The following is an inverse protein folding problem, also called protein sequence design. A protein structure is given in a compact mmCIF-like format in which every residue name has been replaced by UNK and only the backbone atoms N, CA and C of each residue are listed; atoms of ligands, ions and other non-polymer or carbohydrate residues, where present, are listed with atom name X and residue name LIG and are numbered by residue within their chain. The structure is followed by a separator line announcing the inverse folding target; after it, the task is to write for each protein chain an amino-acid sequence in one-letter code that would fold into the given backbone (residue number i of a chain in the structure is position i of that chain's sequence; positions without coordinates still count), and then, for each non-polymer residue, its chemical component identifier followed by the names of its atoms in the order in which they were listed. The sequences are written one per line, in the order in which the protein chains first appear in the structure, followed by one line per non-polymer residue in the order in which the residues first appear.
data_IF_883534080358
#
_entry.id   IF_883534080358
#
_cell.length_a   1.000
_cell.length_b   1.000
_cell.length_c   1.000
_cell.angle_alpha   90.00
_cell.angle_beta   90.00
_cell.angle_gamma   90.00
#
_symmetry.space_group_name_H-M   'P 1'
#
loop_
_entity.id
_entity.type
_entity.pdbx_description
1 polymer ?
#
# COMPACT_ATOMS: atom_id res chain seq x y z
N UNK A 1 -29.31 -19.92 3.53
CA UNK A 1 -27.95 -19.59 2.79
C UNK A 1 -27.36 -18.49 4.21
N UNK A 2 -26.44 -18.93 4.77
CA UNK A 2 -25.37 -16.95 5.13
C UNK A 2 -25.51 -15.73 4.45
N UNK A 3 -25.59 -15.01 4.76
CA UNK A 3 -24.93 -13.73 4.29
C UNK A 3 -23.69 -13.81 3.25
N UNK A 4 -23.06 -14.12 4.17
CA UNK A 4 -21.64 -14.19 3.73
C UNK A 4 -21.61 -15.20 2.53
N UNK A 5 -21.69 -16.22 2.37
CA UNK A 5 -21.82 -17.31 1.54
C UNK A 5 -22.79 -16.86 0.42
N UNK A 6 -24.09 -16.60 0.30
CA UNK A 6 -24.83 -15.50 -0.46
C UNK A 6 -23.81 -14.70 -1.64
N UNK A 7 -23.02 -13.52 -0.77
CA UNK A 7 -22.26 -12.39 -1.36
C UNK A 7 -20.80 -13.38 -2.13
N UNK A 8 -20.55 -14.61 -1.20
CA UNK A 8 -19.21 -15.06 -1.79
C UNK A 8 -19.81 -15.90 -3.22
N UNK A 9 -20.66 -16.53 -3.43
CA UNK A 9 -21.68 -16.72 -4.88
C UNK A 9 -21.29 -15.90 -5.66
N UNK A 10 -21.77 -14.52 -5.24
CA UNK A 10 -21.45 -13.25 -5.88
C UNK A 10 -20.30 -13.15 -6.78
N UNK A 11 -19.40 -13.17 -5.82
CA UNK A 11 -18.25 -12.71 -6.12
C UNK A 11 -17.32 -14.00 -6.79
N UNK A 12 -17.57 -15.67 -6.75
CA UNK A 12 -17.41 -16.35 -7.69
C UNK A 12 -18.12 -16.26 -8.92
N UNK A 13 -19.16 -15.89 -9.49
CA UNK A 13 -19.89 -15.63 -10.36
C UNK A 13 -18.91 -14.04 -11.49
N UNK A 14 -18.59 -12.71 -10.45
CA UNK A 14 -18.65 -12.09 -10.97
C UNK A 14 -17.10 -11.99 -11.11
N UNK A 15 -16.10 -12.89 -10.32
CA UNK A 15 -14.51 -12.56 -10.40
C UNK A 15 -13.87 -12.75 -11.69
N UNK A 16 -14.56 -13.99 -12.48
CA UNK A 16 -13.88 -14.33 -14.51
C UNK A 16 -14.56 -13.16 -15.13
N UNK A 17 -15.57 -12.14 -15.28
CA UNK A 17 -16.02 -11.16 -15.43
C UNK A 17 -14.51 -10.08 -15.52
N UNK A 18 -14.08 -9.73 -13.85
CA UNK A 18 -13.67 -8.50 -13.42
C UNK A 18 -12.02 -8.71 -13.92
N UNK A 19 -11.49 -10.06 -13.64
CA UNK A 19 -10.50 -10.59 -14.01
C UNK A 19 -10.15 -10.27 -15.39
N UNK A 20 -10.69 -10.43 -16.40
CA UNK A 20 -11.06 -9.89 -17.61
C UNK A 20 -10.81 -8.55 -18.20
N UNK A 21 -11.85 -7.77 -17.36
CA UNK A 21 -12.10 -6.68 -17.60
C UNK A 21 -10.52 -5.46 -16.87
N UNK A 22 -9.87 -6.58 -16.04
CA UNK A 22 -8.56 -5.97 -15.92
C UNK A 22 -7.07 -6.45 -16.38
N UNK A 23 -7.28 -7.49 -17.44
CA UNK A 23 -6.42 -7.52 -17.99
C UNK A 23 -5.46 -9.14 -17.46
N UNK A 24 -6.93 -10.21 -16.51
CA UNK A 24 -5.95 -11.28 -15.25
C UNK A 24 -4.59 -10.91 -15.06
N UNK A 25 -5.12 -9.82 -13.44
CA UNK A 25 -4.14 -9.76 -12.56
C UNK A 25 -3.95 -11.16 -11.76
N UNK A 26 -2.71 -10.78 -11.59
CA UNK A 26 -2.55 -12.10 -10.26
C UNK A 26 -2.28 -12.03 -8.85
N UNK A 27 -4.01 -11.94 -8.92
CA UNK A 27 -4.46 -11.52 -7.33
C UNK A 27 -5.13 -12.39 -7.03
N UNK A 28 -5.35 -13.17 -5.53
CA UNK A 28 -6.37 -14.06 -5.03
C UNK A 28 -7.97 -13.67 -5.03
N UNK A 29 -8.71 -15.00 -5.23
CA UNK A 29 -10.09 -14.86 -5.19
C UNK A 29 -10.19 -13.97 -3.85
N UNK A 30 -10.90 -12.91 -4.33
CA UNK A 30 -11.65 -12.27 -3.05
C UNK A 30 -12.33 -13.28 -2.00
N UNK A 31 -12.71 -12.49 -0.88
CA UNK A 31 -13.29 -13.54 0.28
C UNK A 31 -14.26 -12.03 0.82
N UNK A 32 -15.35 -13.12 1.21
CA UNK A 32 -16.00 -12.27 2.03
C UNK A 32 -15.86 -12.43 3.94
N UNK A 33 -15.26 -12.12 4.90
CA UNK A 33 -15.22 -12.04 6.06
C UNK A 33 -15.68 -10.90 7.06
N UNK A 34 -15.91 -10.95 8.23
CA UNK A 34 -15.84 -9.71 8.97
C UNK A 34 -14.75 -9.32 9.36
N UNK A 35 -14.48 -8.64 8.29
CA UNK A 35 -13.18 -7.29 8.92
C UNK A 35 -13.91 -6.91 10.37
N UNK A 36 -13.05 -7.25 11.35
CA UNK A 36 -12.89 -6.73 12.64
C UNK A 36 -12.82 -5.27 12.64
N UNK A 37 -13.78 -4.66 12.80
CA UNK A 37 -13.51 -3.32 13.45
C UNK A 37 -12.44 -2.94 14.43
N UNK A 38 -11.37 -2.35 14.29
CA UNK A 38 -10.10 -1.81 15.03
C UNK A 38 -11.59 -1.51 16.15
N UNK A 39 -10.97 -1.60 17.57
CA UNK A 39 -12.91 -0.73 18.42
C UNK A 39 -13.12 0.06 18.64
N UNK A 40 -12.70 0.87 17.71
CA UNK A 40 -13.84 2.63 17.88
C UNK A 40 -14.48 2.65 16.08
N UNK A 41 -14.33 1.95 15.59
CA UNK A 41 -15.01 2.02 14.09
C UNK A 41 -16.57 2.20 14.13
N UNK A 42 -17.27 3.07 14.18
CA UNK A 42 -18.75 2.93 14.23
C UNK A 42 -19.06 2.88 12.83
N UNK A 43 -18.46 3.10 11.89
CA UNK A 43 -18.77 2.62 10.19
C UNK A 43 -17.85 1.72 9.48
N UNK A 44 -18.67 0.72 9.42
CA UNK A 44 -18.30 -0.72 8.30
C UNK A 44 -17.43 -0.02 7.62
N UNK A 45 -15.80 -0.40 7.63
CA UNK A 45 -15.17 -0.23 6.31
C UNK A 45 -15.73 -1.51 5.17
N UNK A 46 -16.05 -0.80 3.76
CA UNK A 46 -16.75 -1.91 3.02
C UNK A 46 -15.33 -2.91 2.16
N UNK A 47 -14.18 -2.25 2.29
CA UNK A 47 -13.28 -3.45 1.42
C UNK A 47 -11.93 -3.21 2.40
N UNK A 48 -11.24 -4.29 2.80
CA UNK A 48 -9.65 -4.55 3.31
C UNK A 48 -9.03 -5.02 2.14
N UNK A 49 -7.68 -4.24 2.19
CA UNK A 49 -6.45 -5.27 1.41
C UNK A 49 -5.48 -5.97 2.00
N UNK A 50 -5.17 -6.58 2.36
CA UNK A 50 -4.38 -7.47 3.48
C UNK A 50 -3.49 -8.08 2.44
N UNK A 51 -1.68 -8.12 2.48
CA UNK A 51 -0.85 -9.05 1.63
C UNK A 51 -1.69 -9.34 0.16
N UNK A 52 -2.08 -8.52 -0.34
CA UNK A 52 -3.13 -8.45 -1.74
C UNK A 52 -4.33 -9.70 -1.42
N UNK A 53 -4.90 -9.77 -0.38
CA UNK A 53 -6.32 -10.75 -0.05
C UNK A 53 -7.26 -9.53 -0.41
N UNK A 54 -7.99 -9.55 -1.13
CA UNK A 54 -9.49 -8.34 -1.04
C UNK A 54 -10.19 -9.29 -0.32
N UNK A 55 -10.59 -8.69 1.30
CA UNK A 55 -11.41 -8.91 1.96
C UNK A 55 -12.62 -7.73 1.32
N UNK A 56 -14.08 -8.73 1.28
CA UNK A 56 -15.20 -7.74 1.72
C UNK A 56 -15.75 -7.78 3.29
N UNK A 57 -16.75 -6.65 3.45
CA UNK A 57 -17.20 -7.08 4.93
C UNK A 57 -18.75 -7.31 4.62
N UNK A 58 -19.38 -8.02 4.79
CA UNK A 58 -20.72 -8.39 4.91
C UNK A 58 -21.61 -7.48 5.46
N UNK A 59 -21.10 -6.68 6.34
CA UNK A 59 -22.02 -5.89 7.63
C UNK A 59 -22.00 -4.31 6.28
N UNK A 60 -21.18 -3.75 5.89
CA UNK A 60 -21.41 -3.02 4.97
C UNK A 60 -21.85 -3.50 3.76
N UNK A 61 -22.30 -4.31 3.25
CA UNK A 61 -22.85 -4.86 1.60
C UNK A 61 -24.34 -4.72 2.37
N UNK A 62 -24.36 -5.66 3.52
CA UNK A 62 -25.55 -5.52 4.11
C UNK A 62 -26.41 -4.01 4.62
N UNK A 63 -25.77 -3.00 4.66
CA UNK A 63 -26.02 -2.04 4.97
C UNK A 63 -26.57 -1.05 3.58
N UNK A 64 -25.65 -1.28 2.34
CA UNK A 64 -26.32 -0.63 1.07
C UNK A 64 -27.01 -1.22 0.27
N UNK A 65 -27.34 -2.28 0.33
CA UNK A 65 -28.61 -3.05 -0.13
C UNK A 65 -29.61 -2.59 -0.27
N UNK A 66 -30.07 -1.74 0.08
CA UNK A 66 -31.30 -0.52 0.00
C UNK A 66 -31.43 0.49 -0.79
N UNK A 67 -29.94 0.53 -1.33
CA UNK A 67 -29.41 1.82 -2.37
C UNK A 67 -28.84 1.50 -3.69
N UNK A 68 -28.54 0.32 -3.96
CA UNK A 68 -28.39 0.02 -4.94
C UNK A 68 -27.63 -1.43 -4.85
N UNK A 69 -28.06 -2.56 -5.76
CA UNK A 69 -27.74 -3.76 -6.14
C UNK A 69 -26.59 -4.51 -4.91
N UNK A 70 -26.67 -5.36 -5.17
CA UNK A 70 -25.31 -5.93 -4.08
C UNK A 70 -24.32 -6.23 -5.21
N UNK A 71 -24.64 -6.84 -6.64
CA UNK A 71 -23.97 -7.21 -7.34
C UNK A 71 -23.27 -5.80 -7.53
N UNK A 72 -23.36 -4.78 -8.34
CA UNK A 72 -23.36 -3.57 -8.67
C UNK A 72 -22.34 -3.46 -7.67
N UNK A 73 -22.26 -3.40 -5.77
CA UNK A 73 -21.61 -2.42 -4.98
C UNK A 73 -20.49 -3.65 -4.95
N UNK A 74 -20.33 -4.86 -5.02
CA UNK A 74 -19.41 -5.75 -5.02
C UNK A 74 -18.31 -5.61 -6.53
N UNK A 75 -19.19 -5.46 -7.44
CA UNK A 75 -18.10 -5.11 -8.54
C UNK A 75 -17.53 -3.81 -9.04
N UNK A 76 -17.98 -2.61 -7.85
CA UNK A 76 -17.64 -1.08 -7.88
C UNK A 76 -16.16 -1.57 -6.86
N UNK A 77 -16.58 -1.70 -5.39
CA UNK A 77 -15.70 -2.22 -4.94
C UNK A 77 -14.50 -3.07 -5.30
N UNK A 78 -14.82 -4.13 -6.10
CA UNK A 78 -13.94 -4.51 -6.56
C UNK A 78 -13.01 -3.98 -7.84
N UNK A 79 -13.70 -3.42 -8.48
CA UNK A 79 -13.17 -2.55 -9.37
C UNK A 79 -12.13 -1.48 -8.75
N UNK A 80 -12.30 -1.15 -7.49
CA UNK A 80 -11.59 -0.01 -6.80
C UNK A 80 -10.26 -1.08 -6.64
N UNK A 81 -10.79 -2.40 -5.44
CA UNK A 81 -9.35 -2.60 -4.97
C UNK A 81 -8.13 -3.22 -6.03
N UNK A 82 -9.19 -3.69 -7.12
CA UNK A 82 -7.93 -4.02 -8.43
C UNK A 82 -7.30 -3.43 -9.05
N UNK A 83 -7.67 -2.28 -9.08
CA UNK A 83 -7.13 -0.95 -9.58
C UNK A 83 -5.57 -0.63 -8.59
N UNK A 84 -6.03 -0.81 -7.30
CA UNK A 84 -4.71 -0.33 -6.21
C UNK A 84 -3.75 -1.22 -6.51
N UNK A 85 -4.26 -2.74 -7.15
CA UNK A 85 -2.78 -3.77 -7.44
C UNK A 85 -2.56 -3.20 -8.67
N UNK A 86 -3.20 -2.96 -10.04
CA UNK A 86 -2.44 -3.02 -11.25
C UNK A 86 -2.08 -1.24 -11.80
N UNK A 87 -2.45 -0.26 -11.34
CA UNK A 87 -2.52 0.87 -11.55
C UNK A 87 -2.14 1.65 -9.93
N UNK A 88 -2.28 2.01 -9.16
CA UNK A 88 -2.27 2.98 -8.07
C UNK A 88 -2.28 2.22 -7.07
N UNK A 89 -1.17 2.44 -5.64
CA UNK A 89 0.16 2.79 -6.19
C UNK A 89 1.24 1.79 -6.87
N UNK A 90 0.46 0.17 -7.11
CA UNK A 90 1.18 -0.39 -7.64
C UNK A 90 2.06 -1.84 -7.31
N UNK A 91 2.51 -0.40 -6.62
CA UNK A 91 4.16 -1.26 -5.25
C UNK A 91 4.18 -0.56 -4.56
N UNK A 92 5.22 -1.19 -3.52
CA UNK A 92 4.99 -0.59 -2.35
C UNK A 92 5.98 0.96 -2.37
N UNK A 93 6.97 0.67 -3.23
CA UNK A 93 7.96 2.32 -4.05
C UNK A 93 7.52 3.25 -3.76
N UNK A 94 6.23 3.08 -4.53
CA UNK A 94 5.51 4.13 -4.99
C UNK A 94 4.66 4.41 -4.23
N UNK A 95 3.94 4.04 -3.14
CA UNK A 95 3.30 4.53 -2.12
C UNK A 95 4.21 5.43 -1.09
N UNK A 96 5.35 4.90 -0.99
CA UNK A 96 6.25 5.38 0.16
C UNK A 96 6.70 6.49 -0.55
N UNK A 97 6.86 6.70 -2.00
CA UNK A 97 6.97 8.03 -3.04
C UNK A 97 6.34 9.17 -2.56
N UNK A 98 4.55 8.54 -3.01
CA UNK A 98 3.69 9.15 -2.33
C UNK A 98 3.54 9.62 -1.09
N UNK A 99 3.75 9.30 -0.08
CA UNK A 99 3.78 9.53 0.80
C UNK A 99 4.65 10.48 1.60
N UNK A 100 5.87 10.25 0.97
CA UNK A 100 7.15 11.25 1.29
C UNK A 100 6.92 12.05 1.04
N UNK A 101 6.57 12.90 -0.21
CA UNK A 101 5.78 13.63 -1.29
C UNK A 101 4.77 14.42 -0.27
N UNK A 102 3.79 13.86 0.67
CA UNK A 102 2.60 14.68 1.21
C UNK A 102 3.87 14.91 2.55
N UNK A 103 4.35 14.60 2.92
CA UNK A 103 5.01 14.23 4.16
C UNK A 103 5.77 15.81 4.19
N UNK A 104 6.82 16.02 3.38
CA UNK A 104 7.32 17.40 2.90
C UNK A 104 6.12 18.65 3.39
N UNK A 105 4.99 18.29 2.62
CA UNK A 105 4.00 19.39 2.86
C UNK A 105 3.05 19.25 3.82
N UNK A 106 2.34 18.23 4.58
CA UNK A 106 1.88 18.19 5.72
C UNK A 106 2.70 18.29 6.92
N UNK A 107 3.86 17.68 7.00
CA UNK A 107 4.26 18.09 8.11
C UNK A 107 4.29 16.96 9.76
N UNK A 108 3.36 16.59 9.42
CA UNK A 108 2.49 15.44 10.22
C UNK A 108 2.45 14.06 9.46
N UNK A 109 2.69 13.13 10.61
CA UNK A 109 2.57 11.46 9.84
C UNK A 109 1.33 11.13 9.48
N UNK A 110 0.44 11.54 10.72
CA UNK A 110 -0.96 11.00 10.63
C UNK A 110 -1.65 11.72 8.92
N UNK A 111 -1.82 13.18 9.34
CA UNK A 111 -1.92 14.04 7.93
C UNK A 111 -1.29 14.14 6.96
N UNK A 112 -0.29 13.12 6.65
CA UNK A 112 0.30 12.79 5.45
C UNK A 112 -0.19 11.58 4.85
N UNK A 113 -0.40 10.38 5.48
CA UNK A 113 -1.25 9.32 5.43
C UNK A 113 -2.19 9.25 4.63
N UNK A 114 -3.39 10.50 5.39
CA UNK A 114 -4.30 10.82 4.97
C UNK A 114 -4.32 11.11 2.93
N UNK A 115 -3.95 12.16 3.71
CA UNK A 115 -3.41 13.07 2.14
C UNK A 115 -3.12 12.03 0.90
N UNK A 116 -2.50 11.19 1.37
CA UNK A 116 -1.49 9.96 0.72
C UNK A 116 -2.57 9.33 0.35
N UNK A 117 -3.36 8.68 0.70
CA UNK A 117 -4.50 7.74 0.59
C UNK A 117 -5.59 8.54 -0.46
N UNK A 118 -5.97 9.53 0.12
CA UNK A 118 -7.23 9.90 -0.80
C UNK A 118 -6.25 10.27 -1.96
N UNK A 119 -5.61 10.97 -2.66
CA UNK A 119 -4.86 10.92 -3.65
C UNK A 119 -4.55 9.54 -4.68
N UNK A 120 -4.15 8.40 -3.85
CA UNK A 120 -4.54 6.98 -4.37
C UNK A 120 -5.58 6.51 -4.61
N UNK A 121 -6.40 6.78 -4.22
CA UNK A 121 -8.30 6.60 -4.42
C UNK A 121 -8.45 7.36 -5.49
N UNK A 122 -8.09 8.63 -5.69
CA UNK A 122 -8.44 9.89 -6.61
C UNK A 122 -7.75 9.14 -7.61
N UNK A 123 -6.79 8.85 -7.97
CA UNK A 123 -5.92 8.37 -9.03
C UNK A 123 -6.69 7.17 -9.36
N UNK A 124 -6.88 5.87 -8.44
CA UNK A 124 -7.17 4.47 -9.02
C UNK A 124 -8.72 5.38 -9.54
N UNK A 125 -9.61 5.18 -8.99
CA UNK A 125 -11.46 5.16 -9.43
C UNK A 125 -11.06 6.31 -10.71
N UNK A 126 -9.99 7.27 -11.13
CA UNK A 126 -10.75 8.31 -11.81
C UNK A 126 -9.56 7.40 -13.46
N UNK A 127 -8.56 6.16 -13.26
CA UNK A 127 -8.13 5.43 -14.13
C UNK A 127 -9.57 4.47 -14.25
N UNK A 128 -10.01 4.04 -13.06
CA UNK A 128 -10.97 2.85 -13.89
C UNK A 128 -12.08 3.19 -14.31
N UNK A 129 -12.71 4.43 -13.88
CA UNK A 129 -13.72 4.74 -14.55
C UNK A 129 -13.78 5.98 -16.00
N UNK A 130 -12.32 5.97 -16.41
CA UNK A 130 -12.10 6.64 -17.57
C UNK A 130 -11.16 5.66 -18.57
N UNK A 131 -11.01 4.60 -18.49
CA UNK A 131 -10.32 3.43 -18.94
C UNK A 131 -11.24 2.13 -18.75
N UNK A 132 -12.54 2.14 -17.93
CA UNK A 132 -13.11 0.59 -18.04
C UNK A 132 -14.61 0.82 -17.54
N UNK A 133 -15.75 0.22 -17.96
CA UNK A 133 -16.68 0.37 -17.56
C UNK A 133 -17.01 -0.21 -16.25
N UNK A 134 -17.37 0.54 -15.15
CA UNK A 134 -17.34 0.35 -13.54
C UNK A 134 -18.49 0.95 -13.04
N UNK A 135 -18.97 0.54 -11.86
CA UNK A 135 -20.15 1.15 -11.03
C UNK A 135 -19.49 1.86 -10.20
N UNK A 136 -17.90 2.20 -9.79
CA UNK A 136 -17.73 3.27 -8.93
C UNK A 136 -18.46 4.30 -8.77
N UNK A 137 -18.86 5.42 -10.04
CA UNK A 137 -19.54 6.20 -9.62
C UNK A 137 -21.38 6.18 -9.05
N UNK A 138 -21.79 5.37 -9.46
CA UNK A 138 -22.54 5.31 -8.58
C UNK A 138 -22.39 4.58 -7.21
N UNK A 139 -21.26 3.93 -6.88
CA UNK A 139 -21.25 3.54 -5.08
C UNK A 139 -21.04 5.34 -4.82
N UNK A 140 -20.07 5.78 -5.43
CA UNK A 140 -19.84 7.31 -4.79
C UNK A 140 -20.90 8.24 -4.35
N UNK A 141 -21.81 7.62 -5.02
CA UNK A 141 -23.46 8.62 -4.78
C UNK A 141 -24.13 8.00 -3.72
N UNK A 142 -24.01 6.61 -3.22
CA UNK A 142 -24.63 6.11 -1.79
C UNK A 142 -23.93 6.43 -0.85
N UNK A 143 -22.52 6.36 -0.90
CA UNK A 143 -21.87 6.91 0.12
C UNK A 143 -22.03 7.97 1.02
N UNK A 144 -21.75 7.75 2.29
CA UNK A 144 -22.15 9.40 3.31
C UNK A 144 -20.63 9.71 2.66
N UNK A 145 -21.03 11.43 3.33
CA UNK A 145 -19.57 11.88 3.08
C UNK A 145 -19.19 12.87 4.02
N UNK A 146 -18.45 13.36 4.76
CA UNK A 146 -17.90 14.32 5.74
C UNK A 146 -17.27 15.26 4.71
N UNK A 147 -16.88 16.21 5.19
CA UNK A 147 -16.70 17.56 4.67
C UNK A 147 -15.42 17.37 3.43
N UNK A 148 -14.52 16.91 3.72
CA UNK A 148 -13.35 16.20 2.33
C UNK A 148 -13.98 15.42 1.64
N UNK A 149 -14.54 14.18 2.07
CA UNK A 149 -15.84 13.23 0.99
C UNK A 149 -16.34 14.21 0.18
N UNK A 150 -17.12 15.26 0.44
CA UNK A 150 -17.39 16.16 -0.17
C UNK A 150 -16.93 17.04 -1.47
N UNK A 151 -15.91 17.43 -0.69
CA UNK A 151 -14.76 18.19 -1.52
C UNK A 151 -14.34 17.40 -3.13
N UNK A 152 -14.50 16.07 -2.95
CA UNK A 152 -13.09 14.79 -3.15
C UNK A 152 -14.59 14.32 -4.33
N UNK A 153 -15.82 14.30 -3.57
CA UNK A 153 -16.59 14.21 -4.94
C UNK A 153 -17.25 14.70 -5.77
N UNK A 154 -16.96 16.23 -5.28
CA UNK A 154 -17.25 17.53 -6.14
C UNK A 154 -16.02 17.55 -7.46
N UNK A 155 -14.51 16.71 -7.09
CA UNK A 155 -13.76 16.83 -7.65
C UNK A 155 -13.63 15.79 -8.34
N UNK A 156 -14.20 14.50 -8.22
CA UNK A 156 -15.02 13.43 -9.38
C UNK A 156 -15.77 13.83 -10.12
N UNK A 157 -16.83 14.20 -9.90
CA UNK A 157 -17.71 15.10 -10.90
C UNK A 157 -17.06 15.50 -11.71
N UNK A 158 -16.41 16.47 -11.33
CA UNK A 158 -15.51 17.47 -12.46
C UNK A 158 -14.56 16.72 -13.41
N UNK A 159 -13.50 15.96 -12.77
CA UNK A 159 -12.67 14.69 -13.51
C UNK A 159 -13.61 13.91 -14.55
N UNK A 160 -14.54 13.58 -13.88
CA UNK A 160 -15.09 12.39 -14.50
C UNK A 160 -16.53 12.78 -15.56
N UNK A 161 -17.22 14.00 -15.43
CA UNK A 161 -17.90 14.27 -16.18
C UNK A 161 -19.56 13.86 -15.71
N UNK A 162 -19.74 13.66 -14.68
CA UNK A 162 -20.94 12.20 -14.50
C UNK A 162 -21.30 13.05 -12.56
N UNK A 163 -22.79 13.61 -13.13
CA UNK A 163 -23.53 14.04 -11.61
C UNK A 163 -23.35 13.01 -10.96
N UNK A 164 -22.63 13.02 -9.52
CA UNK A 164 -22.32 12.44 -8.18
C UNK A 164 -23.70 12.67 -7.26
N UNK A 165 -24.77 13.29 -7.53
CA UNK A 165 -25.46 13.63 -6.51
C UNK A 165 -25.55 14.69 -5.44
N UNK A 166 -24.35 16.02 -5.86
CA UNK A 166 -23.23 16.26 -4.93
C UNK A 166 -24.32 17.69 -5.41
N UNK A 167 -25.90 17.73 -5.07
CA UNK A 167 -26.71 19.13 -5.21
C UNK A 167 -25.84 20.04 -5.14
N UNK A 168 -25.82 21.32 -6.00
CA UNK A 168 -25.48 22.81 -5.78
C UNK A 168 -25.88 23.36 -4.51
N UNK A 169 -26.03 22.45 -3.58
CA UNK A 169 -26.34 23.35 -1.92
C UNK A 169 -25.82 24.74 -1.61
N UNK A 170 -26.51 25.80 -1.91
CA UNK A 170 -26.23 26.90 -1.36
C UNK A 170 -25.43 27.03 0.20
N UNK A 171 -25.13 26.11 0.19
CA UNK A 171 -23.88 25.69 1.82
C UNK A 171 -22.73 25.22 1.25
N UNK A 172 -22.13 25.24 -0.03
CA UNK A 172 -20.67 25.31 -0.15
C UNK A 172 -20.04 25.90 -0.22
N UNK A 173 -19.10 26.30 0.97
CA UNK A 173 -17.94 27.56 1.25
C UNK A 173 -17.60 27.32 0.09
N UNK A 174 -17.51 28.84 -0.38
CA UNK A 174 -16.65 29.52 -1.18
C UNK A 174 -15.47 28.90 -1.79
N UNK A 175 -14.66 28.65 -0.33
CA UNK A 175 -12.72 27.66 -0.24
C UNK A 175 -12.73 26.75 -1.18
N UNK A 176 -14.20 25.99 -0.65
CA UNK A 176 -14.29 24.62 -1.24
C UNK A 176 -14.35 24.74 -2.61
N UNK A 177 -15.11 25.51 -3.54
CA UNK A 177 -15.06 25.45 -5.13
C UNK A 177 -13.63 25.83 -5.80
N UNK A 178 -12.77 26.81 -4.83
CA UNK A 178 -11.31 27.14 -4.84
C UNK A 178 -10.63 25.61 -5.03
N UNK A 179 -10.95 24.94 -3.57
CA UNK A 179 -9.87 23.96 -3.71
C UNK A 179 -10.19 22.99 -4.87
N UNK A 180 -11.65 22.78 -5.28
CA UNK A 180 -11.89 21.84 -6.55
C UNK A 180 -11.46 22.02 -7.67
N UNK A 181 -11.40 23.45 -7.47
CA UNK A 181 -10.47 24.24 -9.12
C UNK A 181 -9.11 23.90 -9.04
N UNK A 182 -8.71 23.61 -8.02
CA UNK A 182 -7.09 23.42 -8.35
C UNK A 182 -6.85 22.11 -8.09
N UNK A 183 -7.78 21.15 -7.32
CA UNK A 183 -7.14 19.86 -7.17
C UNK A 183 -7.38 19.10 -8.52
N UNK A 184 -8.73 19.47 -9.73
CA UNK A 184 -9.28 18.83 -11.19
C UNK A 184 -7.73 19.51 -12.10
N UNK A 185 -7.32 20.16 -11.98
CA UNK A 185 -6.04 20.56 -12.85
C UNK A 185 -4.98 19.82 -12.54
N UNK A 186 -5.01 18.88 -11.47
CA UNK A 186 -4.16 17.79 -11.85
C UNK A 186 -3.85 16.64 -12.04
N UNK A 187 -2.54 16.40 -13.08
CA UNK A 187 -2.86 15.22 -13.94
C UNK A 187 -2.30 14.06 -13.43
N UNK A 188 -3.87 13.03 -12.41
CA UNK A 188 -3.86 12.09 -11.97
C UNK A 188 -2.99 11.05 -12.67
N UNK A 189 -3.46 10.44 -14.03
CA UNK A 189 -2.96 9.66 -14.61
C UNK A 189 -1.46 9.70 -15.28
N UNK A 190 -1.35 10.56 -15.16
CA UNK A 190 0.59 10.71 -15.51
C UNK A 190 1.10 10.61 -14.13
N UNK A 191 1.40 9.04 -14.27
CA UNK A 191 2.56 8.85 -13.48
C UNK A 191 4.22 9.41 -13.09
N UNK A 192 4.76 10.46 -14.38
CA UNK A 192 5.70 10.80 -14.67
C UNK A 192 5.90 11.92 -13.25
N UNK A 193 4.68 12.87 -13.30
CA UNK A 193 3.94 13.78 -12.85
C UNK A 193 3.50 13.85 -11.18
N UNK A 194 3.58 12.17 -10.58
CA UNK A 194 2.58 12.17 -9.01
C UNK A 194 3.60 12.61 -8.13
N UNK A 195 4.90 12.48 -8.03
CA UNK A 195 5.49 13.39 -7.09
C UNK A 195 4.98 14.74 -6.68
N UNK A 196 5.17 15.51 -8.06
CA UNK A 196 4.65 17.11 -8.14
C UNK A 196 3.22 17.18 -8.16
N UNK A 197 1.82 16.22 -8.56
CA UNK A 197 1.09 15.96 -8.30
C UNK A 197 0.28 15.97 -6.83
N UNK A 198 1.10 15.39 -6.33
CA UNK A 198 1.36 14.70 -4.84
C UNK A 198 1.36 15.86 -4.37
N UNK A 199 2.34 16.68 -3.85
CA UNK A 199 2.74 17.77 -3.34
C UNK A 199 1.12 18.73 -3.66
N UNK A 200 0.69 19.34 -5.07
CA UNK A 200 -0.04 19.37 -5.04
C UNK A 200 -1.57 19.41 -4.74
N UNK A 201 -1.88 18.44 -4.50
CA UNK A 201 -2.73 17.52 -3.85
C UNK A 201 -2.74 18.01 -2.59
N UNK A 202 -2.05 17.54 -1.76
CA UNK A 202 -1.79 18.06 -0.09
C UNK A 202 -1.85 19.03 0.29
N UNK A 203 -1.02 20.12 -0.16
CA UNK A 203 -1.49 21.41 -0.50
C UNK A 203 -2.72 22.05 -0.67
N UNK A 204 -3.49 21.62 -1.67
CA UNK A 204 -4.47 21.95 -1.60
C UNK A 204 -6.16 21.17 -0.82
N UNK A 205 -5.44 20.15 -0.28
CA UNK A 205 -6.38 19.20 0.68
C UNK A 205 -6.24 19.96 1.96
N UNK A 206 -4.78 20.29 2.59
CA UNK A 206 -4.21 20.15 3.91
C UNK A 206 -5.34 21.14 4.45
N UNK A 207 -5.78 22.23 4.20
CA UNK A 207 -6.62 22.92 4.79
C UNK A 207 -7.98 22.42 5.59
N UNK A 208 -8.38 21.39 4.33
CA UNK A 208 -9.94 20.88 4.92
C UNK A 208 -9.13 19.91 6.07
N UNK A 209 -8.28 19.21 5.66
CA UNK A 209 -7.77 17.65 6.84
C UNK A 209 -7.76 18.44 8.32
N UNK A 210 -6.62 19.72 8.30
CA UNK A 210 -6.50 20.72 9.30
C UNK A 210 -7.90 21.32 10.58
N UNK A 211 -9.25 21.32 9.48
CA UNK A 211 -10.44 21.40 9.88
C UNK A 211 -10.99 20.53 10.56
N UNK A 212 -11.02 19.36 9.69
CA UNK A 212 -11.80 17.87 10.00
C UNK A 212 -10.58 17.29 11.69
N UNK A 213 -9.58 17.32 11.55
CA UNK A 213 -9.04 17.54 12.42
C UNK A 213 -9.34 17.87 13.84
N UNK A 214 -9.19 19.13 13.84
CA UNK A 214 -9.88 20.40 15.06
C UNK A 214 -11.31 19.71 15.08
N UNK A 215 -12.52 19.69 14.94
CA UNK A 215 -13.41 19.59 14.93
C UNK A 215 -13.82 18.19 15.59
N UNK A 216 -12.74 17.70 15.03
CA UNK A 216 -12.63 15.78 15.76
C UNK A 216 -12.12 15.86 17.33
N UNK A 217 -10.70 16.74 17.77
CA UNK A 217 -10.38 17.35 19.07
C UNK A 217 -11.90 17.82 19.74
N UNK A 218 -12.31 18.62 18.98
CA UNK A 218 -13.20 19.43 20.39
C UNK A 218 -14.97 18.83 20.16
N UNK A 219 -14.94 17.63 19.47
CA UNK A 219 -16.33 16.64 19.42
C UNK A 219 -15.65 15.18 20.35
N UNK A 220 -14.44 14.69 20.51
CA UNK A 220 -14.32 13.61 20.60
C UNK A 220 -14.13 12.62 20.30
N UNK A 221 -14.80 12.70 19.03
CA UNK A 221 -14.63 11.60 17.93
C UNK A 221 -13.91 11.53 16.64
N UNK A 222 -13.21 10.61 16.45
CA UNK A 222 -12.06 10.33 15.39
C UNK A 222 -12.78 9.95 13.92
N UNK A 223 -12.65 10.64 13.28
CA UNK A 223 -12.98 11.09 12.11
C UNK A 223 -13.73 9.35 10.97
N UNK A 224 -14.32 9.96 9.96
CA UNK A 224 -15.30 8.80 9.37
C UNK A 224 -14.21 8.30 8.74
N UNK A 225 -14.28 6.52 8.95
CA UNK A 225 -13.61 6.00 7.86
C UNK A 225 -13.52 5.56 6.36
N UNK A 226 -12.74 5.19 5.83
CA UNK A 226 -13.20 5.49 4.53
C UNK A 226 -13.44 4.02 4.01
N UNK A 227 -14.85 3.92 3.19
CA UNK A 227 -15.51 2.68 3.34
C UNK A 227 -15.12 2.14 2.07
N UNK A 228 -13.93 2.24 1.46
CA UNK A 228 -13.60 1.90 0.32
C UNK A 228 -11.74 0.88 1.30
N UNK A 229 -11.89 1.14 2.11
CA UNK A 229 -10.59 0.98 2.96
C UNK A 229 -9.12 1.62 3.15
N UNK A 230 -8.55 1.60 4.24
CA UNK A 230 -6.86 2.62 4.21
C UNK A 230 -6.25 2.11 3.36
N UNK A 231 -5.27 2.55 2.97
CA UNK A 231 -3.99 1.76 2.08
C UNK A 231 -2.49 2.09 3.33
N UNK A 232 -2.52 0.91 4.00
CA UNK A 232 -1.55 0.91 4.60
C UNK A 232 -0.16 -0.26 3.99
N UNK A 233 0.62 -0.52 4.70
CA UNK A 233 1.52 -1.34 4.12
C UNK A 233 1.57 -2.89 4.42
N UNK A 234 0.61 -2.96 5.63
CA UNK A 234 -0.29 -4.07 5.75
C UNK A 234 -0.70 -5.11 4.24
N UNK A 235 -1.00 -3.86 3.28
CA UNK A 235 -1.72 -4.21 1.95
C UNK A 235 -0.28 -5.18 1.38
N UNK A 236 0.63 -5.27 1.49
CA UNK A 236 1.86 -5.95 0.91
C UNK A 236 2.06 -7.15 1.27
N UNK A 237 3.31 -8.16 0.38
CA UNK A 237 3.93 -8.77 1.06
C UNK A 237 4.86 -8.33 1.24
N UNK A 238 6.05 -9.38 2.19
CA UNK A 238 7.24 -9.24 2.65
C UNK A 238 8.25 -9.23 1.79
N UNK A 239 7.97 -9.28 0.28
CA UNK A 239 9.10 -9.50 -0.25
C UNK A 239 8.93 -7.91 -1.17
N UNK A 240 7.55 -7.76 -1.83
CA UNK A 240 7.28 -6.44 -2.10
C UNK A 240 7.81 -5.34 -1.20
N UNK A 241 7.73 -5.29 0.03
CA UNK A 241 8.22 -4.35 1.19
C UNK A 241 9.76 -3.95 1.29
N UNK A 242 10.21 -5.48 0.85
CA UNK A 242 11.87 -5.50 0.66
C UNK A 242 12.48 -4.81 -0.48
N UNK A 243 11.51 -5.20 -1.51
CA UNK A 243 11.96 -4.53 -3.34
C UNK A 243 11.94 -3.34 -2.98
N UNK A 244 10.33 -2.50 -2.39
CA UNK A 244 9.86 -1.79 -2.60
C UNK A 244 11.17 -0.44 -1.90
N UNK A 245 11.40 -1.25 -0.34
CA UNK A 245 12.35 -0.43 0.19
C UNK A 245 13.97 -0.21 -0.44
N UNK A 246 13.86 -1.59 -0.94
CA UNK A 246 15.41 -1.35 -2.06
C UNK A 246 15.49 0.03 -3.03
N UNK A 247 14.41 -0.32 -3.60
CA UNK A 247 14.04 0.81 -4.95
C UNK A 247 13.76 1.99 -4.62
N UNK A 248 13.30 2.42 -3.08
CA UNK A 248 13.29 3.87 -2.50
C UNK A 248 14.82 4.33 -2.14
N UNK A 249 15.36 3.18 -1.57
CA UNK A 249 16.90 3.49 -0.97
C UNK A 249 17.63 3.82 -2.48
N UNK A 250 17.49 3.47 -3.24
CA UNK A 250 18.27 3.86 -5.30
C UNK A 250 18.08 4.21 -5.50
N UNK A 251 16.65 5.56 -5.11
CA UNK A 251 16.19 6.17 -5.89
C UNK A 251 16.16 7.74 -5.52
N UNK A 252 16.02 7.70 -3.90
CA UNK A 252 16.31 9.16 -3.26
C UNK A 252 17.56 9.13 -2.45
N UNK A 253 18.13 8.29 -2.55
CA UNK A 253 19.84 8.66 -2.61
C UNK A 253 20.04 9.24 -1.41
N UNK A 254 19.33 9.90 -0.79
CA UNK A 254 19.43 10.78 0.39
C UNK A 254 19.16 10.00 1.92
N UNK A 255 20.25 9.52 2.09
CA UNK A 255 19.96 8.87 3.91
C UNK A 255 19.12 9.57 4.96
N UNK A 256 19.00 10.48 4.94
CA UNK A 256 18.02 11.48 5.92
C UNK A 256 16.35 11.37 5.67
N UNK A 257 16.43 11.40 4.53
CA UNK A 257 14.78 11.15 4.09
C UNK A 257 14.68 9.51 3.62
N UNK A 258 15.37 8.83 3.60
CA UNK A 258 15.26 8.08 4.07
C UNK A 258 14.85 7.32 5.24
N UNK A 259 15.64 7.63 6.47
CA UNK A 259 15.13 7.59 7.63
C UNK A 259 14.30 7.79 7.67
N UNK A 260 14.09 9.25 7.68
CA UNK A 260 12.79 9.69 8.15
C UNK A 260 11.27 9.35 7.95
N UNK A 261 11.15 8.58 6.67
CA UNK A 261 9.93 7.47 6.13
C UNK A 261 9.85 6.69 6.96
N UNK A 262 11.42 5.49 7.17
CA UNK A 262 11.23 4.23 8.19
C UNK A 262 10.97 4.62 9.66
N UNK A 263 11.39 5.35 9.94
CA UNK A 263 10.69 6.09 11.17
C UNK A 263 9.47 6.08 11.33
N UNK A 264 9.04 6.92 10.27
CA UNK A 264 7.40 6.53 10.48
C UNK A 264 6.76 5.48 10.35
N UNK A 265 7.42 4.31 9.37
CA UNK A 265 6.69 2.95 9.65
C UNK A 265 7.43 1.94 10.42
N UNK A 266 7.60 2.41 11.54
CA UNK A 266 8.49 1.51 12.38
C UNK A 266 8.08 0.54 12.56
N UNK A 267 6.58 0.55 12.96
CA UNK A 267 5.62 -0.31 13.90
C UNK A 267 5.22 -1.13 12.76
N UNK A 268 4.65 -0.95 11.77
CA UNK A 268 4.62 -1.12 10.63
C UNK A 268 5.29 -2.39 9.64
N UNK A 269 6.71 -1.63 10.04
CA UNK A 269 7.06 -2.67 9.59
C UNK A 269 7.97 -3.96 10.24
N UNK A 270 8.03 -3.78 11.56
CA UNK A 270 8.29 -4.52 12.37
C UNK A 270 6.51 -5.59 12.25
N UNK A 271 5.68 -5.08 12.31
CA UNK A 271 5.20 -6.19 11.73
C UNK A 271 5.15 -6.81 10.95
N UNK A 272 5.09 -6.47 9.71
CA UNK A 272 5.92 -6.92 8.34
C UNK A 272 7.18 -8.07 8.63
N UNK A 273 7.37 -8.58 9.93
CA UNK A 273 8.64 -8.92 10.38
C UNK A 273 10.03 -8.37 9.64
N UNK A 274 10.36 -7.15 10.14
CA UNK A 274 11.36 -6.20 9.73
C UNK A 274 12.09 -6.04 11.36
N UNK A 275 12.63 -6.72 11.99
CA UNK A 275 13.37 -6.37 13.38
C UNK A 275 12.78 -7.57 14.00
N UNK A 276 12.18 -8.70 13.56
CA UNK A 276 12.09 -9.90 14.26
C UNK A 276 12.64 -10.87 14.14
N UNK A 277 12.99 -11.94 15.14
CA UNK A 277 13.46 -12.95 14.99
C UNK A 277 14.08 -13.57 13.52
N UNK A 278 15.30 -13.58 13.19
CA UNK A 278 15.56 -14.73 12.04
C UNK A 278 16.39 -14.29 11.05
N UNK A 279 16.19 -13.21 10.76
CA UNK A 279 17.41 -12.94 9.21
C UNK A 279 18.42 -13.04 10.19
N UNK A 280 19.54 -13.95 9.60
CA UNK A 280 20.97 -14.35 9.32
C UNK A 280 22.02 -13.58 9.51
N UNK A 281 21.97 -13.38 10.72
CA UNK A 281 23.32 -12.41 11.14
C UNK A 281 22.74 -11.55 12.03
N UNK A 282 21.70 -11.00 12.51
CA UNK A 282 20.81 -10.26 13.58
C UNK A 282 20.64 -10.68 14.38
N UNK A 283 21.83 -10.63 15.76
CA UNK A 283 21.03 -10.91 17.17
C UNK A 283 19.94 -10.12 17.91
N UNK A 284 19.60 -10.48 18.93
CA UNK A 284 18.78 -10.14 19.82
C UNK A 284 17.87 -9.38 20.00
N UNK A 285 17.57 -8.78 19.38
CA UNK A 285 16.40 -7.17 20.41
C UNK A 285 17.07 -6.08 19.66
N UNK A 286 17.73 -6.00 18.48
CA UNK A 286 18.13 -4.34 17.63
C UNK A 286 16.95 -4.03 17.22
N UNK A 287 16.73 -2.63 17.57
CA UNK A 287 15.59 -1.82 17.02
C UNK A 287 15.65 -1.60 15.38
N UNK A 288 14.42 -1.40 14.60
CA UNK A 288 14.89 -1.34 13.12
C UNK A 288 16.01 -0.09 13.06
N UNK A 289 17.30 -0.42 12.85
CA UNK A 289 18.45 1.15 12.39
C UNK A 289 18.24 1.31 11.38
N UNK A 290 16.92 2.40 10.27
CA UNK A 290 17.03 3.08 9.26
C UNK A 290 18.55 3.29 8.61
N UNK A 291 19.78 3.36 9.24
CA UNK A 291 20.69 3.55 8.74
C UNK A 291 21.31 2.33 8.29
N UNK A 292 21.69 1.33 9.20
CA UNK A 292 22.01 -0.18 8.80
C UNK A 292 21.06 -0.32 7.36
N UNK A 293 19.95 -0.42 7.97
CA UNK A 293 18.82 -0.83 6.52
C UNK A 293 18.53 0.17 5.53
N UNK A 294 18.70 1.18 5.15
CA UNK A 294 19.23 1.87 3.84
C UNK A 294 20.40 1.41 3.32
N UNK A 295 22.06 1.54 4.19
CA UNK A 295 23.18 0.39 3.16
C UNK A 295 23.03 -1.12 2.94
N UNK A 296 22.23 -1.87 3.69
CA UNK A 296 21.78 -3.03 3.50
C UNK A 296 21.39 -3.18 2.17
N UNK A 297 20.32 -2.31 2.15
CA UNK A 297 19.33 -2.46 0.71
C UNK A 297 19.99 -1.91 -0.50
N UNK A 298 21.08 -0.89 -0.35
CA UNK A 298 21.92 -0.60 -1.33
C UNK A 298 22.99 -1.86 -1.26
N UNK A 299 23.39 -2.79 -0.29
CA UNK A 299 24.40 -3.21 -0.47
C UNK A 299 23.77 -4.92 -1.35
N UNK A 300 22.71 -4.97 -1.22
CA UNK A 300 22.04 -6.41 -1.97
C UNK A 300 21.87 -6.38 -3.43
N UNK A 301 22.56 -5.20 -4.28
CA UNK A 301 22.86 -5.09 -5.81
C UNK A 301 24.35 -6.24 -6.00
N UNK A 302 25.17 -5.74 -4.64
CA UNK A 302 26.14 -6.68 -4.99
C UNK A 302 26.40 -7.60 -3.67
N UNK A 303 25.51 -8.79 -3.55
CA UNK A 303 24.76 -10.22 -2.52
C UNK A 303 25.43 -10.89 -3.30
N UNK A 304 26.77 -11.95 -3.17
CA UNK A 304 27.08 -12.96 -3.75
C UNK A 304 26.72 -14.18 -2.56
N UNK A 305 25.74 -15.44 -3.71
CA UNK A 305 25.13 -16.16 -3.28
C UNK A 305 25.70 -16.96 -2.76
N UNK A 306 25.79 -17.18 -1.82
CA UNK A 306 26.59 -18.59 -0.99
C UNK A 306 25.74 -19.51 -0.66
N UNK A 307 25.98 -20.68 -1.59
CA UNK A 307 25.54 -21.93 -1.34
C UNK A 307 25.68 -22.41 -0.04
N UNK A 308 24.45 -22.70 0.67
CA UNK A 308 24.43 -23.31 2.17
C UNK A 308 24.54 -24.61 1.34
N UNK A 309 25.63 -25.15 2.06
CA UNK A 309 25.60 -26.60 1.34
C UNK A 309 24.89 -27.64 2.62
N UNK A 310 23.58 -28.53 2.12
CA UNK A 310 23.07 -29.10 2.42
C UNK A 310 23.12 -30.04 3.75
N UNK A 311 23.12 -29.52 5.23
CA UNK A 311 23.76 -30.45 6.55
C UNK A 311 23.05 -31.75 6.31
N UNK A 312 23.36 -32.66 5.54
CA UNK A 312 23.08 -34.21 5.99
C UNK A 312 23.07 -34.26 7.78
N UNK A 313 22.06 -34.55 8.41
CA UNK A 313 21.67 -34.75 9.57
C UNK A 313 22.50 -36.46 9.68
N UNK A 314 24.06 -36.33 9.05
CA UNK A 314 24.55 -38.36 9.35
C UNK A 314 24.64 -38.02 11.01
N UNK A 315 24.31 -39.22 12.04
CA UNK A 315 24.42 -39.63 13.27
C UNK A 315 25.45 -39.50 13.90
N UNK A 316 26.63 -38.92 13.04
CA UNK A 316 27.87 -38.98 13.77
C UNK A 316 28.09 -37.41 14.01
N UNK A 317 28.93 -37.10 15.62
CA UNK A 317 29.10 -35.79 15.95
C UNK A 317 30.10 -34.76 15.00
N UNK A 318 30.64 -35.09 14.03
CA UNK A 318 31.32 -34.51 13.21
C UNK A 318 30.93 -33.85 12.19
N UNK A 319 30.17 -32.86 11.61
CA UNK A 319 30.18 -32.76 9.77
C UNK A 319 31.60 -32.17 9.46
N UNK A 320 31.69 -32.58 8.28
CA UNK A 320 32.97 -31.78 7.85
C UNK A 320 34.01 -32.38 7.65
N UNK A 321 34.01 -33.03 6.82
CA UNK A 321 35.30 -32.60 5.86
C UNK A 321 35.76 -31.70 4.96
N UNK A 322 36.12 -30.21 5.23
CA UNK A 322 36.76 -29.50 4.59
C UNK A 322 37.25 -29.51 3.63
N UNK A 323 37.47 -29.05 2.53
CA UNK A 323 37.98 -29.20 1.01
C UNK A 323 38.54 -28.03 0.26
N UNK A 324 39.99 -27.94 0.29
CA UNK A 324 40.24 -26.84 -0.14
C UNK A 324 40.06 -26.72 -1.73
N UNK A 325 38.98 -25.57 -2.18
CA UNK A 325 38.65 -25.12 -3.55
C UNK A 325 39.93 -25.25 -4.52
N UNK A 326 39.84 -25.98 -5.55
CA UNK A 326 41.01 -26.14 -6.64
C UNK A 326 40.55 -24.93 -7.85
N UNK A 327 41.54 -25.03 -8.49
CA UNK A 327 41.54 -24.05 -9.80
C UNK A 327 40.87 -24.92 -10.73
N UNK A 328 39.66 -24.90 -11.00
CA UNK A 328 38.73 -25.54 -11.82
C UNK A 328 37.55 -25.96 -11.11
N UNK A 329 37.05 -25.88 -9.85
CA UNK A 329 35.93 -25.91 -9.44
C UNK A 329 35.11 -24.45 -9.34
N UNK A 330 33.86 -24.81 -9.15
CA UNK A 330 32.72 -23.44 -9.46
C UNK A 330 33.42 -22.51 -8.10
N UNK A 331 33.55 -21.32 -8.48
CA UNK A 331 33.41 -20.30 -7.39
C UNK A 331 32.82 -20.52 -6.41
N UNK A 332 31.45 -21.05 -6.22
CA UNK A 332 30.76 -21.47 -5.35
C UNK A 332 30.75 -21.94 -4.50
N UNK A 333 31.43 -23.37 -4.87
CA UNK A 333 32.18 -24.08 -3.70
C UNK A 333 33.68 -23.64 -2.80
N UNK A 334 33.58 -22.05 -2.80
CA UNK A 334 34.75 -21.90 -2.07
C UNK A 334 34.41 -22.33 -0.48
N UNK A 335 35.34 -23.43 0.03
CA UNK A 335 35.61 -23.18 1.38
C UNK A 335 36.46 -21.84 1.94
N UNK A 336 35.72 -21.17 2.66
CA UNK A 336 36.26 -19.99 3.14
C UNK A 336 37.29 -20.62 4.39
N UNK A 337 37.39 -21.82 5.19
CA UNK A 337 38.02 -21.99 6.10
C UNK A 337 39.47 -22.83 5.71
N UNK A 338 39.71 -23.61 4.27
CA UNK A 338 40.45 -24.29 3.86
C UNK A 338 40.97 -23.80 2.51
N UNK A 339 40.48 -22.90 1.57
CA UNK A 339 40.81 -22.42 0.49
C UNK A 339 41.72 -20.91 0.65
N UNK A 340 42.83 -21.50 1.23
CA UNK A 340 43.59 -19.51 2.04
C UNK A 340 44.07 -19.38 0.47
N UNK A 341 44.46 -18.25 0.42
CA UNK A 341 45.47 -17.48 -0.79
C UNK A 341 44.87 -17.75 -2.14
N UNK A 342 44.07 -18.77 -2.73
CA UNK A 342 43.87 -18.82 -3.99
C UNK A 342 42.49 -17.85 -4.67
N UNK A 343 42.49 -17.14 -4.14
CA UNK A 343 40.94 -16.53 -4.83
C UNK A 343 41.08 -14.84 -4.77
N UNK A 344 41.37 -14.42 -3.75
CA UNK A 344 41.58 -12.89 -3.25
C UNK A 344 42.37 -12.83 -2.09
N UNK A 345 43.67 -12.31 -3.02
CA UNK A 345 44.57 -11.27 -1.91
C UNK A 345 43.69 -10.35 -0.46
N UNK A 346 43.32 -10.75 0.71
CA UNK A 346 42.99 -9.40 1.69
C UNK A 346 42.02 -9.60 2.28
N UNK A 347 40.94 -10.43 1.46
CA UNK A 347 39.78 -11.71 2.04
C UNK A 347 39.91 -12.87 3.12
N UNK A 348 41.43 -13.63 2.36
CA UNK A 348 41.75 -15.08 3.48
C UNK A 348 43.25 -14.22 3.91
N UNK A 349 43.57 -13.68 5.15
CA UNK A 349 44.25 -13.36 5.95
C UNK A 349 45.95 -14.64 5.73
N UNK A 350 46.80 -13.48 5.33
CA UNK A 350 48.46 -14.14 4.92
C UNK A 350 48.89 -14.68 5.98
#
# INVERSE_FOLDING_TARGET
MSEEKRYQVIIDELWPKLKRKHLYPEIPVPKVEQVTPSAAEEEAVGLEMKQKQITLNPVFLSQTKEKMAEEMVIEALLDHGITHYTFCPWDFHTHLMLYAEAKKVMGDKELAKQAANYFIDVTADTYCVKKRFTEIPELHRILKKGEVKKVLASLYEKIWGVDLGIMEAKTVKKSHEQIVRRLARIPYLDRSRWPESMKKFARSIKPLLLEEQKEQEATGGKGDSNPQGDHDLNSYSYEEIDQGLRDFAKKTMALPEFKDIVEDFSEELKEAGYGMEGGMGRGRGAPIDADILFYMKLAESYSIPIRKVPLEKKGYLHPHSHSPWEVGSPFQDVDIWTSFGKIMPGITQI
#
